data_IF_579004407753
#
_entry.id   IF_579004407753
#
_cell.length_a   1.000
_cell.length_b   1.000
_cell.length_c   1.000
_cell.angle_alpha   90.00
_cell.angle_beta   90.00
_cell.angle_gamma   90.00
#
_symmetry.space_group_name_H-M   'P 1'
#
loop_
_entity.id
_entity.type
_entity.pdbx_description
1 polymer ?
#
# COMPACT_ATOMS: atom_id res chain seq x y z
N UNK A 1 16.25 -34.38 29.17
CA UNK A 1 15.35 -33.01 29.06
C UNK A 1 14.44 -32.66 27.71
N UNK A 2 13.27 -33.56 27.59
CA UNK A 2 12.62 -33.21 26.32
C UNK A 2 11.38 -33.10 27.13
N UNK A 3 10.99 -32.29 28.06
CA UNK A 3 9.69 -31.90 28.17
C UNK A 3 9.19 -30.25 28.67
N UNK A 4 10.19 -29.48 27.00
CA UNK A 4 9.49 -28.15 26.90
C UNK A 4 9.54 -27.86 25.80
N UNK A 5 9.50 -28.89 24.57
CA UNK A 5 8.65 -28.75 22.91
C UNK A 5 6.98 -28.78 23.06
N UNK A 6 6.26 -29.08 23.98
CA UNK A 6 5.37 -29.23 24.06
C UNK A 6 4.38 -27.74 24.25
N UNK A 7 4.43 -27.25 23.15
CA UNK A 7 2.77 -26.60 23.20
C UNK A 7 2.80 -25.69 22.49
N UNK A 8 4.17 -24.38 21.81
CA UNK A 8 3.90 -23.52 21.53
C UNK A 8 4.76 -23.37 20.32
N UNK A 9 5.46 -23.82 19.69
CA UNK A 9 6.44 -24.34 18.54
C UNK A 9 5.68 -23.28 17.13
N UNK A 10 4.30 -23.58 16.97
CA UNK A 10 3.52 -23.32 16.03
C UNK A 10 2.51 -22.31 16.11
N UNK A 11 2.71 -21.57 17.05
CA UNK A 11 2.08 -19.58 16.64
C UNK A 11 3.71 -19.05 16.02
N UNK A 12 2.84 -18.47 14.68
CA UNK A 12 3.50 -18.27 13.92
C UNK A 12 3.55 -18.22 12.72
N UNK A 13 3.29 -19.37 12.03
CA UNK A 13 2.76 -19.15 10.52
C UNK A 13 1.46 -19.16 10.24
N UNK A 14 1.65 -18.27 9.24
CA UNK A 14 0.22 -17.53 8.64
C UNK A 14 -0.11 -17.93 7.52
N UNK A 15 -1.06 -18.22 6.95
CA UNK A 15 -1.71 -17.84 5.08
C UNK A 15 -2.50 -17.54 5.32
N UNK A 16 -2.68 -16.67 4.18
CA UNK A 16 -3.63 -15.93 3.77
C UNK A 16 -3.69 -16.22 2.30
N UNK A 17 -5.45 -16.49 1.67
CA UNK A 17 -5.62 -16.54 0.03
C UNK A 17 -6.50 -15.48 0.19
N UNK A 18 -6.15 -14.18 -0.60
CA UNK A 18 -6.97 -13.30 -0.91
C UNK A 18 -7.55 -13.75 -2.32
N UNK A 19 -9.13 -13.82 -2.62
CA UNK A 19 -9.64 -14.37 -3.84
C UNK A 19 -10.32 -13.00 -3.69
N UNK A 20 -10.41 -12.78 -5.41
CA UNK A 20 -11.59 -11.61 -6.08
C UNK A 20 -11.40 -9.89 -5.37
N UNK A 21 -9.95 -10.35 -4.72
CA UNK A 21 -9.53 -8.30 -4.06
C UNK A 21 -9.42 -8.17 -5.29
N UNK A 22 -10.44 -6.46 -5.00
CA UNK A 22 -10.61 -5.47 -6.03
C UNK A 22 -9.98 -4.73 -5.50
N UNK A 23 -9.59 -4.06 -3.78
CA UNK A 23 -9.75 -2.77 -3.05
C UNK A 23 -8.84 -2.64 -1.98
N UNK A 24 -8.07 -1.74 -1.84
CA UNK A 24 -6.90 -1.36 -0.45
C UNK A 24 -7.46 -2.12 0.25
N UNK A 25 -6.94 -3.54 1.05
CA UNK A 25 -7.11 -3.77 2.13
C UNK A 25 -5.92 -4.03 3.05
N UNK A 26 -5.83 -3.77 4.28
CA UNK A 26 -4.94 -3.28 5.17
C UNK A 26 -3.62 -3.43 5.00
N UNK A 27 -3.58 -4.33 4.68
CA UNK A 27 -2.40 -5.19 3.90
C UNK A 27 -1.48 -4.49 3.01
N UNK A 28 -2.58 -3.74 2.22
CA UNK A 28 -1.89 -2.38 1.06
C UNK A 28 -1.32 -1.41 1.55
N UNK A 29 -1.89 -1.03 3.18
CA UNK A 29 -0.84 0.12 3.47
C UNK A 29 0.86 -0.02 3.90
N UNK A 30 1.41 0.94 3.60
CA UNK A 30 2.84 0.75 3.85
C UNK A 30 3.05 0.47 5.08
N UNK A 31 3.36 -0.80 5.44
CA UNK A 31 3.52 -1.36 6.73
C UNK A 31 5.04 -2.02 6.49
N UNK A 32 5.02 -3.01 7.89
CA UNK A 32 6.17 -3.86 8.30
C UNK A 32 6.03 -4.18 9.06
N UNK A 33 6.13 -5.62 9.57
CA UNK A 33 6.01 -7.00 10.64
C UNK A 33 6.95 -7.88 10.42
N UNK A 34 6.69 -8.24 11.88
CA UNK A 34 8.27 -9.05 12.18
C UNK A 34 8.39 -10.59 11.44
N UNK A 35 7.30 -10.70 10.39
CA UNK A 35 7.34 -12.08 10.02
C UNK A 35 8.51 -12.05 8.53
N UNK A 36 8.78 -12.97 8.03
CA UNK A 36 8.80 -13.09 6.86
C UNK A 36 7.56 -13.04 5.64
N UNK A 37 7.66 -12.71 4.49
CA UNK A 37 6.42 -12.83 3.60
C UNK A 37 6.99 -13.84 2.66
N UNK A 38 6.14 -14.46 1.88
CA UNK A 38 6.10 -15.03 0.19
C UNK A 38 4.81 -14.59 -0.11
N UNK A 39 4.39 -13.42 -1.36
CA UNK A 39 3.70 -13.50 -1.64
C UNK A 39 3.37 -14.14 -3.31
N UNK A 40 2.59 -14.80 -3.47
CA UNK A 40 2.43 -14.99 -4.93
C UNK A 40 1.31 -14.80 -5.73
N UNK A 41 1.09 -14.56 -6.99
CA UNK A 41 0.07 -13.97 -7.89
C UNK A 41 -0.74 -14.91 -8.35
N UNK A 42 -1.54 -15.21 -8.19
CA UNK A 42 -2.48 -16.35 -8.99
C UNK A 42 -3.37 -15.50 -9.79
N UNK A 43 -3.83 -14.55 -9.88
CA UNK A 43 -4.50 -14.03 -11.67
C UNK A 43 -4.64 -12.39 -10.89
N UNK A 44 -5.00 -11.91 -11.76
CA UNK A 44 -4.91 -10.27 -11.91
C UNK A 44 -3.43 -9.38 -11.99
N UNK A 45 -3.40 -7.89 -12.00
CA UNK A 45 -1.93 -7.67 -11.90
C UNK A 45 -1.81 -6.68 -10.59
N UNK A 46 -0.41 -6.80 -10.14
CA UNK A 46 0.00 -5.73 -8.80
C UNK A 46 1.20 -5.06 -9.13
N UNK A 47 1.21 -4.08 -8.37
CA UNK A 47 2.09 -3.08 -7.94
C UNK A 47 2.91 -3.01 -6.55
N UNK A 48 3.72 -4.08 -6.15
CA UNK A 48 4.39 -4.06 -5.25
C UNK A 48 5.66 -3.48 -4.91
N UNK A 49 5.41 -2.48 -4.02
CA UNK A 49 6.16 -1.21 -3.33
C UNK A 49 7.24 -2.17 -2.18
N UNK A 50 8.82 -2.23 -2.09
CA UNK A 50 9.16 -2.23 -1.10
C UNK A 50 10.36 -1.70 -1.30
N UNK A 51 10.65 -1.12 0.07
CA UNK A 51 11.52 -0.02 -0.03
C UNK A 51 11.54 1.51 -1.06
N UNK A 52 12.56 1.31 -1.48
CA UNK A 52 12.35 2.28 -2.79
C UNK A 52 12.35 1.51 -4.14
N UNK A 53 11.71 0.71 -4.41
CA UNK A 53 11.54 -0.45 -5.36
C UNK A 53 9.96 -0.82 -5.85
N UNK A 54 9.66 -0.52 -6.50
CA UNK A 54 8.32 -1.09 -7.21
C UNK A 54 8.83 -1.97 -8.63
N UNK A 55 8.00 -3.14 -7.61
CA UNK A 55 7.56 -4.59 -8.73
C UNK A 55 6.30 -4.88 -8.90
N UNK A 56 6.09 -4.90 -10.62
CA UNK A 56 5.01 -5.10 -10.94
C UNK A 56 4.91 -6.40 -11.52
N UNK A 57 3.55 -6.99 -10.79
CA UNK A 57 3.63 -8.35 -10.76
C UNK A 57 2.46 -8.94 -11.57
N UNK A 58 2.91 -10.00 -12.46
CA UNK A 58 1.96 -10.62 -13.49
C UNK A 58 1.50 -12.48 -12.49
N UNK A 59 0.31 -12.85 -13.08
CA UNK A 59 0.40 -14.24 -12.85
C UNK A 59 1.44 -15.12 -13.24
N UNK A 60 1.21 -16.18 -11.49
CA UNK A 60 2.72 -16.69 -11.68
C UNK A 60 3.91 -16.35 -11.02
N UNK A 61 3.69 -14.64 -10.81
CA UNK A 61 5.14 -13.97 -10.26
C UNK A 61 4.96 -14.50 -8.64
N UNK A 62 6.43 -14.39 -7.73
CA UNK A 62 6.85 -14.47 -6.89
C UNK A 62 7.44 -13.25 -6.19
N UNK A 63 7.09 -12.65 -5.24
CA UNK A 63 8.07 -11.93 -4.21
C UNK A 63 8.12 -12.53 -2.55
N UNK A 64 9.52 -12.08 -2.34
CA UNK A 64 9.63 -12.26 -0.99
C UNK A 64 10.01 -10.92 -0.08
N UNK A 65 9.51 -10.83 1.04
CA UNK A 65 9.85 -9.65 1.81
C UNK A 65 10.41 -9.89 3.41
N UNK A 66 11.31 -9.08 3.70
CA UNK A 66 11.79 -9.33 5.14
C UNK A 66 11.14 -8.94 6.19
N UNK A 67 11.21 -9.11 7.01
CA UNK A 67 10.40 -8.68 8.76
C UNK A 67 11.04 -6.98 9.07
N UNK A 68 12.09 -6.70 8.22
CA UNK A 68 12.51 -5.38 8.60
C UNK A 68 12.29 -4.74 6.73
N UNK A 69 11.64 -4.75 6.41
CA UNK A 69 11.60 -4.06 4.90
C UNK A 69 9.87 -3.50 4.73
N UNK A 70 10.20 -2.30 4.31
CA UNK A 70 8.84 -0.99 4.64
C UNK A 70 8.03 -1.85 3.08
N UNK A 71 7.00 -2.03 3.05
CA UNK A 71 6.27 -2.50 2.06
C UNK A 71 4.88 -1.98 1.96
N UNK A 72 3.91 -2.17 0.75
CA UNK A 72 3.02 -2.18 0.29
C UNK A 72 2.49 -3.12 -0.83
N UNK A 73 1.34 -3.17 -0.99
CA UNK A 73 0.48 -4.02 -2.19
C UNK A 73 -0.14 -2.67 -3.36
N UNK A 74 -0.64 -2.69 -4.03
CA UNK A 74 -1.38 -1.78 -4.98
C UNK A 74 -2.16 -2.42 -6.33
N UNK A 75 -3.49 -2.48 -6.36
CA UNK A 75 -3.90 -2.94 -7.73
C UNK A 75 -3.48 -2.43 -9.17
N UNK A 76 -2.98 -3.24 -10.05
CA UNK A 76 -3.31 -2.51 -11.39
C UNK A 76 -4.30 -2.64 -11.86
N UNK A 77 -5.16 -1.28 -12.82
CA UNK A 77 -5.85 -1.71 -13.44
C UNK A 77 -6.95 -1.94 -13.12
N UNK A 78 -7.32 -1.86 -11.78
CA UNK A 78 -8.61 -1.98 -11.16
C UNK A 78 -9.11 -3.60 -11.14
N UNK A 79 -8.46 -4.64 -11.40
CA UNK A 79 -8.98 -5.80 -11.59
C UNK A 79 -8.68 -6.33 -11.04
N UNK A 80 -9.83 -7.61 -10.50
CA UNK A 80 -9.47 -8.58 -9.27
C UNK A 80 -8.22 -8.99 -9.42
N UNK A 81 -7.39 -9.22 -8.18
CA UNK A 81 -6.68 -10.27 -7.96
C UNK A 81 -6.87 -11.50 -7.33
N UNK A 82 -6.21 -12.31 -6.84
CA UNK A 82 -6.31 -13.48 -6.53
C UNK A 82 -4.60 -14.29 -6.13
N UNK A 83 -4.24 -14.23 -4.65
CA UNK A 83 -2.88 -13.96 -4.41
C UNK A 83 -2.95 -15.34 -3.30
N UNK A 84 -1.49 -15.88 -2.97
CA UNK A 84 -1.73 -16.86 -1.88
C UNK A 84 0.04 -16.11 -1.20
N UNK A 85 -0.73 -16.05 0.17
CA UNK A 85 0.36 -15.05 0.71
C UNK A 85 0.72 -16.07 2.09
N UNK A 86 2.23 -16.53 2.21
CA UNK A 86 2.48 -17.32 3.49
C UNK A 86 3.05 -15.69 4.78
N UNK A 87 3.15 -15.83 5.51
CA UNK A 87 4.30 -15.06 6.76
C UNK A 87 4.80 -16.14 7.52
N UNK A 88 5.73 -16.05 8.26
CA UNK A 88 6.46 -16.91 9.38
C UNK A 88 7.75 -16.20 9.99
N UNK A 89 8.04 -16.36 11.12
CA UNK A 89 8.34 -16.00 12.37
C UNK A 89 10.43 -16.56 11.32
N UNK A 90 11.16 -15.88 11.05
CA UNK A 90 12.51 -16.45 10.67
C UNK A 90 13.38 -17.61 11.81
N UNK A 91 13.16 -17.11 12.93
CA UNK A 91 13.56 -17.89 13.97
C UNK A 91 13.41 -19.76 13.70
N UNK A 92 12.09 -19.75 13.63
CA UNK A 92 11.78 -20.93 13.16
C UNK A 92 12.46 -21.98 12.46
N UNK A 93 12.71 -21.06 11.14
CA UNK A 93 13.41 -22.12 9.90
C UNK A 93 15.00 -21.93 10.57
N UNK A 94 15.63 -21.20 11.45
CA UNK A 94 16.66 -21.26 11.71
C UNK A 94 17.16 -22.73 12.43
N UNK A 95 16.10 -22.92 13.00
CA UNK A 95 16.21 -24.05 13.97
C UNK A 95 16.71 -25.51 13.04
N UNK A 96 16.12 -25.66 11.60
CA UNK A 96 16.09 -26.68 10.22
C UNK A 96 16.96 -26.37 9.31
N UNK A 97 18.15 -25.21 9.34
CA UNK A 97 19.14 -24.90 8.51
C UNK A 97 19.85 -25.79 8.18
N UNK A 98 20.24 -26.65 7.32
CA UNK A 98 21.43 -27.80 7.24
C UNK A 98 22.59 -26.94 6.92
N UNK A 99 24.05 -27.09 7.10
CA UNK A 99 25.51 -26.61 7.80
C UNK A 99 25.54 -26.15 6.09
N UNK A 100 25.04 -26.61 5.14
CA UNK A 100 25.35 -26.49 3.50
C UNK A 100 24.38 -26.00 2.94
N UNK A 101 23.43 -24.92 3.53
CA UNK A 101 22.11 -25.05 2.63
C UNK A 101 21.50 -23.83 3.70
N UNK A 102 21.03 -22.69 3.55
CA UNK A 102 20.44 -22.03 4.15
C UNK A 102 18.79 -21.50 3.96
N UNK A 103 17.89 -21.80 4.66
CA UNK A 103 16.60 -21.75 3.77
C UNK A 103 16.11 -20.49 3.72
N UNK A 104 16.93 -19.20 4.51
CA UNK A 104 16.54 -18.17 4.36
C UNK A 104 16.91 -17.13 3.34
N UNK A 105 17.92 -17.61 2.41
CA UNK A 105 19.25 -17.44 1.65
C UNK A 105 18.58 -16.13 0.95
N UNK A 106 17.15 -16.46 0.08
CA UNK A 106 16.57 -16.01 -1.17
C UNK A 106 16.08 -14.13 -0.49
N UNK A 107 16.09 -15.05 1.06
CA UNK A 107 15.53 -13.30 1.90
C UNK A 107 16.36 -12.49 2.18
N UNK A 108 17.92 -12.82 2.52
CA UNK A 108 18.95 -12.32 3.43
C UNK A 108 20.07 -11.94 2.89
N UNK A 109 20.37 -12.79 1.03
CA UNK A 109 21.02 -12.70 0.45
C UNK A 109 21.06 -11.61 -0.56
N UNK A 110 20.74 -10.59 -0.16
CA UNK A 110 20.44 -9.75 -1.01
C UNK A 110 20.38 -8.24 -0.31
N UNK A 111 20.73 -7.29 -1.13
CA UNK A 111 20.43 -5.41 -0.44
C UNK A 111 18.65 -5.56 -0.22
N UNK A 112 18.26 -4.89 0.71
CA UNK A 112 16.98 -4.18 0.92
C UNK A 112 16.59 -3.38 -0.23
N UNK A 113 15.65 -4.01 -0.42
CA UNK A 113 14.17 -3.95 -1.05
C UNK A 113 14.76 -4.06 -2.74
N UNK A 114 16.12 -5.18 -3.31
CA UNK A 114 16.48 -5.21 -4.44
C UNK A 114 16.24 -6.76 -4.45
N UNK A 115 16.11 -7.08 -5.71
CA UNK A 115 15.89 -8.75 -6.02
C UNK A 115 14.94 -9.78 -5.09
N UNK A 116 13.64 -8.48 -4.81
CA UNK A 116 12.58 -9.27 -4.10
C UNK A 116 11.72 -10.44 -5.12
N UNK A 117 11.59 -9.89 -6.54
CA UNK A 117 11.36 -10.73 -7.19
C UNK A 117 11.94 -12.13 -7.16
N UNK A 118 11.57 -13.11 -7.18
CA UNK A 118 11.89 -14.29 -7.57
C UNK A 118 11.39 -14.71 -9.30
N UNK A 119 12.59 -14.90 -10.09
CA UNK A 119 12.21 -15.36 -11.63
C UNK A 119 12.32 -16.77 -11.73
N UNK A 120 11.07 -17.11 -11.83
CA UNK A 120 11.03 -18.65 -12.20
C UNK A 120 10.42 -19.05 -13.34
N UNK A 121 11.18 -20.62 -13.68
CA UNK A 121 10.90 -20.67 -15.26
C UNK A 121 9.28 -20.96 -14.98
N UNK A 122 8.49 -21.50 -15.91
CA UNK A 122 6.71 -21.64 -15.89
C UNK A 122 7.27 -23.20 -15.21
N UNK A 123 7.43 -24.04 -15.48
CA UNK A 123 7.50 -25.59 -14.65
C UNK A 123 7.93 -25.27 -12.74
N UNK A 124 8.84 -24.48 -12.72
CA UNK A 124 9.12 -23.83 -10.88
C UNK A 124 7.74 -23.35 -10.84
N UNK A 125 7.37 -22.53 -11.21
CA UNK A 125 6.14 -21.53 -11.10
C UNK A 125 5.29 -22.50 -10.67
N UNK A 126 5.12 -23.57 -11.81
CA UNK A 126 3.99 -24.58 -11.43
C UNK A 126 4.05 -25.34 -9.56
N UNK A 127 5.33 -25.57 -9.44
CA UNK A 127 5.68 -26.74 -8.49
C UNK A 127 5.55 -25.46 -7.15
N UNK A 128 5.91 -24.44 -7.13
CA UNK A 128 5.35 -23.82 -6.09
C UNK A 128 4.13 -23.19 -5.57
N UNK A 129 3.72 -23.05 -6.85
CA UNK A 129 1.86 -22.83 -6.74
C UNK A 129 1.76 -24.27 -5.96
N UNK A 130 1.89 -25.60 -6.97
CA UNK A 130 1.25 -27.03 -5.86
C UNK A 130 1.52 -26.79 -4.56
N UNK A 131 2.70 -26.57 -4.31
CA UNK A 131 3.21 -26.36 -2.49
C UNK A 131 2.97 -25.55 -1.86
N UNK A 132 2.34 -24.24 -2.31
CA UNK A 132 1.53 -23.29 -2.13
C UNK A 132 -0.06 -23.91 -1.62
N UNK A 133 -0.73 -24.30 -2.51
CA UNK A 133 -2.25 -25.13 -2.44
C UNK A 133 -1.83 -26.05 -1.43
N UNK A 134 -0.84 -27.18 -1.69
CA UNK A 134 -0.83 -28.06 -0.49
C UNK A 134 -0.86 -27.70 0.99
N UNK A 135 -0.19 -26.33 1.55
CA UNK A 135 0.08 -25.68 2.33
C UNK A 135 -1.23 -25.01 3.11
N UNK A 136 -2.11 -24.59 2.02
CA UNK A 136 -3.26 -24.30 1.80
C UNK A 136 -4.24 -25.40 2.54
N UNK A 137 -4.03 -26.62 1.83
CA UNK A 137 -4.85 -27.60 2.53
C UNK A 137 -4.82 -28.08 3.43
N UNK A 138 -3.80 -28.05 4.28
CA UNK A 138 -2.94 -28.75 5.22
C UNK A 138 -3.36 -27.05 6.33
N UNK A 139 -3.75 -26.16 6.46
CA UNK A 139 -4.03 -24.85 7.26
C UNK A 139 -5.73 -25.11 7.26
N UNK A 140 -6.33 -25.83 6.24
CA UNK A 140 -7.67 -25.64 6.05
C UNK A 140 -7.97 -27.14 6.86
N UNK A 141 -7.56 -27.95 7.46
CA UNK A 141 -7.89 -29.47 7.68
C UNK A 141 -7.62 -29.48 8.65
N UNK A 142 -7.76 -29.80 9.97
CA UNK A 142 -7.39 -30.09 11.22
C UNK A 142 -7.49 -31.65 11.56
N UNK A 143 -6.97 -32.34 11.11
CA UNK A 143 -6.24 -33.68 11.94
C UNK A 143 -4.88 -33.41 13.23
N UNK A 144 -4.60 -35.03 13.68
CA UNK A 144 -3.43 -34.75 14.48
C UNK A 144 -2.17 -34.77 13.48
N UNK A 145 -1.30 -33.58 13.93
CA UNK A 145 0.32 -33.78 13.88
C UNK A 145 -0.08 -33.35 12.31
N UNK A 146 -0.68 -32.18 11.64
CA UNK A 146 -0.98 -31.46 10.96
C UNK A 146 0.33 -30.66 10.69
N UNK A 147 0.53 -29.56 11.93
CA UNK A 147 1.65 -28.70 12.47
C UNK A 147 3.00 -29.39 11.92
N UNK A 148 2.93 -30.87 11.82
CA UNK A 148 5.03 -30.77 11.27
C UNK A 148 4.81 -30.92 9.61
N UNK A 149 3.47 -31.23 9.31
CA UNK A 149 3.31 -31.26 7.66
C UNK A 149 3.11 -29.85 7.27
N UNK A 150 2.97 -29.22 7.76
CA UNK A 150 2.60 -27.72 7.33
C UNK A 150 4.46 -27.05 7.77
N UNK A 151 5.16 -27.36 8.24
CA UNK A 151 6.42 -27.33 8.41
C UNK A 151 7.22 -27.78 7.76
N UNK A 152 7.09 -29.23 7.64
CA UNK A 152 8.04 -29.99 6.15
C UNK A 152 7.61 -29.64 5.10
N UNK A 153 6.34 -28.83 4.41
CA UNK A 153 5.67 -28.32 3.72
C UNK A 153 6.19 -26.80 2.92
N UNK A 154 6.08 -26.22 4.00
CA UNK A 154 7.08 -24.89 4.33
C UNK A 154 8.42 -24.66 3.97
N UNK A 155 9.02 -25.82 4.09
CA UNK A 155 10.71 -25.99 4.45
C UNK A 155 11.35 -26.62 2.61
N UNK A 156 10.26 -27.47 2.26
CA UNK A 156 10.13 -27.62 1.27
C UNK A 156 9.90 -26.85 0.10
N UNK A 157 9.34 -25.80 0.13
CA UNK A 157 9.01 -24.62 -0.57
C UNK A 157 10.04 -23.97 -0.41
N UNK A 158 10.13 -23.53 0.45
CA UNK A 158 11.90 -22.18 0.78
C UNK A 158 13.13 -23.02 0.19
N UNK A 159 12.97 -24.56 -0.08
CA UNK A 159 13.96 -24.58 -0.72
C UNK A 159 13.95 -24.80 -2.64
N UNK A 160 12.25 -25.30 -2.69
CA UNK A 160 12.38 -24.66 -4.54
C UNK A 160 12.46 -23.40 -4.71
N UNK A 161 11.96 -22.27 -3.85
CA UNK A 161 12.21 -20.92 -4.02
C UNK A 161 13.71 -20.98 -4.01
N UNK A 162 14.85 -21.31 -2.92
CA UNK A 162 16.01 -20.56 -3.22
C UNK A 162 17.38 -21.22 -4.37
N UNK A 163 15.92 -22.18 -4.40
CA UNK A 163 17.48 -23.03 -5.93
C UNK A 163 16.70 -22.21 -7.21
N UNK A 164 15.54 -21.94 -7.47
CA UNK A 164 15.03 -20.73 -8.54
C UNK A 164 16.49 -19.37 -8.24
N UNK A 165 15.93 -18.94 -7.42
CA UNK A 165 17.19 -17.72 -6.75
C UNK A 165 18.73 -17.65 -7.10
N UNK A 166 18.99 -18.68 -6.47
CA UNK A 166 20.51 -19.12 -6.99
C UNK A 166 20.90 -19.29 -8.46
N UNK A 167 20.10 -20.06 -9.00
CA UNK A 167 20.45 -20.31 -10.28
C UNK A 167 20.25 -18.74 -11.05
N UNK A 168 19.37 -18.17 -10.62
CA UNK A 168 18.79 -16.82 -11.21
C UNK A 168 19.94 -15.80 -10.80
N UNK A 169 20.82 -15.80 -9.64
CA UNK A 169 22.02 -15.35 -9.40
C UNK A 169 23.55 -15.78 -9.91
N UNK A 170 23.24 -16.75 -9.97
CA UNK A 170 24.88 -17.72 -11.47
C UNK A 170 24.72 -17.32 -12.76
N UNK A 171 23.44 -17.54 -13.02
CA UNK A 171 23.10 -17.34 -14.20
C UNK A 171 23.78 -15.52 -15.12
N UNK A 172 23.88 -14.60 -14.12
CA UNK A 172 24.09 -13.54 -14.40
C UNK A 172 25.84 -13.23 -14.60
N UNK A 173 26.57 -13.80 -15.51
CA UNK A 173 27.62 -13.54 -15.66
C UNK A 173 27.21 -12.04 -17.02
N UNK A 174 27.90 -11.17 -16.14
CA UNK A 174 27.43 -10.01 -17.27
C UNK A 174 26.41 -8.89 -16.74
N UNK A 175 25.81 -8.83 -15.37
CA UNK A 175 25.22 -7.84 -15.27
C UNK A 175 25.96 -7.19 -13.90
N UNK A 176 27.09 -6.58 -13.89
CA UNK A 176 27.72 -5.90 -13.32
C UNK A 176 27.02 -4.34 -13.44
N UNK A 177 26.06 -3.59 -12.47
CA UNK A 177 25.95 -2.69 -13.26
C UNK A 177 27.60 -1.93 -13.45
N UNK A 178 27.27 -1.39 -14.95
CA UNK A 178 28.60 -0.58 -15.30
C UNK A 178 29.18 0.68 -14.68
N UNK A 179 30.36 0.09 -14.24
CA UNK A 179 30.72 0.60 -13.13
C UNK A 179 30.67 2.39 -13.07
N UNK A 180 31.18 3.03 -14.30
CA UNK A 180 30.12 4.34 -14.39
C UNK A 180 28.93 4.78 -14.25
N UNK A 181 27.81 3.71 -14.78
CA UNK A 181 26.38 4.06 -13.20
C UNK A 181 26.42 3.69 -12.39
N UNK A 182 27.09 2.72 -11.76
CA UNK A 182 27.33 2.44 -10.51
C UNK A 182 27.55 4.45 -9.90
N UNK A 183 28.83 4.30 -10.23
CA UNK A 183 29.48 5.94 -9.85
C UNK A 183 27.94 6.91 -9.79
N UNK A 184 27.34 7.26 -10.90
CA UNK A 184 26.62 8.07 -11.05
C UNK A 184 25.34 8.34 -10.10
N UNK A 185 25.05 6.38 -9.61
CA UNK A 185 23.76 6.47 -8.75
C UNK A 185 24.37 6.82 -6.94
N UNK A 186 25.58 6.42 -6.96
CA UNK A 186 25.95 6.34 -5.50
C UNK A 186 25.90 7.96 -5.02
N UNK A 187 26.77 8.67 -6.39
CA UNK A 187 26.27 10.72 -6.25
C UNK A 187 25.16 10.89 -6.01
N UNK A 188 24.35 10.24 -7.15
CA UNK A 188 22.72 11.14 -6.78
C UNK A 188 22.30 10.58 -5.38
N UNK A 189 22.21 9.40 -4.26
CA UNK A 189 22.44 8.78 -3.47
C UNK A 189 23.04 9.81 -2.25
N UNK A 190 24.00 10.64 -2.54
CA UNK A 190 24.85 11.36 -1.97
C UNK A 190 24.84 12.63 -1.83
N UNK A 191 23.87 13.13 -2.79
CA UNK A 191 24.04 14.48 -3.40
C UNK A 191 22.70 15.11 -4.05
N UNK A 192 21.55 14.09 -3.88
CA UNK A 192 20.35 14.46 -4.24
C UNK A 192 19.84 15.83 -3.82
N UNK A 193 19.97 16.18 -2.44
CA UNK A 193 19.69 17.58 -2.17
C UNK A 193 20.39 18.97 -2.95
N UNK A 194 21.01 18.83 -3.35
CA UNK A 194 21.93 19.42 -4.77
C UNK A 194 21.46 19.88 -5.98
N UNK A 195 21.89 20.28 -7.21
CA UNK A 195 21.82 20.22 -8.12
C UNK A 195 22.26 18.44 -8.64
N UNK A 196 21.18 17.90 -9.20
CA UNK A 196 21.35 16.82 -9.83
C UNK A 196 20.96 16.90 -11.28
N UNK A 197 21.06 17.48 -12.20
CA UNK A 197 20.50 18.15 -13.29
C UNK A 197 20.87 16.83 -14.34
N UNK A 198 20.21 16.78 -15.71
CA UNK A 198 20.85 15.74 -16.74
C UNK A 198 22.42 16.34 -17.34
N UNK A 199 22.06 17.31 -17.29
CA UNK A 199 23.18 18.41 -17.82
C UNK A 199 24.06 18.47 -16.66
N UNK A 200 24.09 18.44 -15.48
CA UNK A 200 25.45 18.46 -14.55
C UNK A 200 26.20 16.97 -14.16
N UNK A 201 25.36 16.23 -14.31
CA UNK A 201 25.78 14.89 -14.55
C UNK A 201 26.44 14.33 -15.96
N UNK A 202 26.01 14.99 -17.08
CA UNK A 202 26.76 15.00 -18.46
C UNK A 202 28.00 15.41 -18.16
N UNK A 203 28.29 16.90 -17.49
CA UNK A 203 29.59 17.17 -17.38
C UNK A 203 30.31 16.92 -16.48
N UNK A 204 29.82 16.19 -15.21
CA UNK A 204 30.44 15.68 -13.79
C UNK A 204 30.90 14.26 -14.10
N UNK A 205 30.28 13.50 -14.77
CA UNK A 205 30.86 12.03 -15.19
C UNK A 205 31.12 11.64 -17.13
N UNK A 206 31.46 12.84 -17.21
CA UNK A 206 31.56 13.20 -19.01
C UNK A 206 30.62 11.97 -20.00
N UNK A 207 29.78 11.34 -19.54
CA UNK A 207 28.73 10.92 -19.84
C UNK A 207 27.36 11.56 -20.49
N UNK A 208 27.01 11.50 -22.14
CA UNK A 208 26.25 11.61 -22.33
C UNK A 208 24.91 11.67 -21.87
N UNK A 209 23.75 12.47 -22.16
CA UNK A 209 22.44 12.51 -20.94
C UNK A 209 21.54 11.32 -21.92
N UNK A 210 21.41 11.57 -22.89
CA UNK A 210 20.80 10.62 -23.69
C UNK A 210 21.18 9.25 -23.49
N UNK A 211 22.28 8.77 -23.87
CA UNK A 211 22.62 7.57 -23.25
C UNK A 211 22.95 7.52 -21.79
N UNK A 212 22.89 8.06 -20.50
CA UNK A 212 22.37 7.55 -19.36
C UNK A 212 21.03 7.60 -18.98
N UNK A 213 20.24 8.35 -19.67
CA UNK A 213 18.90 7.98 -19.62
C UNK A 213 18.21 6.65 -20.49
N UNK A 214 19.18 6.10 -21.19
CA UNK A 214 18.88 4.73 -21.83
C UNK A 214 19.44 3.71 -20.89
N UNK A 215 20.48 4.00 -19.96
CA UNK A 215 21.19 3.24 -19.08
C UNK A 215 20.41 3.00 -18.17
N UNK A 216 19.74 4.12 -17.53
CA UNK A 216 18.63 4.16 -16.38
C UNK A 216 17.19 3.23 -16.63
N UNK A 217 17.31 3.53 -17.83
CA UNK A 217 15.78 2.97 -18.17
C UNK A 217 15.96 1.41 -18.42
N UNK A 218 17.12 1.13 -19.22
CA UNK A 218 17.82 -0.25 -19.30
C UNK A 218 18.06 -1.27 -17.92
N UNK A 219 18.95 -0.59 -16.67
CA UNK A 219 19.26 -1.11 -15.77
C UNK A 219 18.52 -0.91 -14.64
N UNK A 220 17.16 0.07 -14.67
CA UNK A 220 16.89 0.08 -13.56
C UNK A 220 15.68 0.71 -13.63
N UNK A 221 14.83 0.47 -15.29
CA UNK A 221 13.25 0.68 -15.74
C UNK A 221 13.28 1.65 -15.04
N UNK A 222 13.60 2.81 -14.61
CA UNK A 222 12.88 4.28 -14.08
C UNK A 222 14.05 5.50 -14.83
N UNK A 223 13.31 6.48 -15.13
CA UNK A 223 14.11 7.78 -15.55
C UNK A 223 15.20 8.11 -14.56
N UNK A 224 15.28 9.20 -14.79
CA UNK A 224 17.05 9.62 -14.18
C UNK A 224 16.28 10.67 -12.71
N UNK A 225 15.38 11.62 -13.85
CA UNK A 225 14.61 12.52 -12.87
C UNK A 225 13.23 11.86 -11.83
N UNK A 226 12.76 10.92 -12.48
CA UNK A 226 12.19 10.11 -11.44
C UNK A 226 12.65 9.12 -10.31
N UNK A 227 14.21 8.93 -10.69
CA UNK A 227 14.66 8.21 -9.20
C UNK A 227 15.32 9.20 -8.21
N UNK A 228 15.92 10.56 -8.78
CA UNK A 228 15.85 11.89 -7.84
C UNK A 228 14.72 11.92 -7.46
N UNK A 229 13.91 12.88 -7.86
CA UNK A 229 12.28 12.86 -7.45
C UNK A 229 12.27 11.80 -6.06
N UNK A 230 12.27 10.60 -6.26
CA UNK A 230 12.04 9.56 -5.35
C UNK A 230 13.28 9.86 -4.01
N UNK A 231 14.47 9.53 -4.63
CA UNK A 231 15.44 9.76 -3.05
C UNK A 231 14.61 11.18 -2.26
N UNK A 232 14.29 12.47 -3.16
CA UNK A 232 14.13 13.76 -2.73
C UNK A 232 12.78 13.23 -1.77
N UNK A 233 11.80 12.74 -1.92
CA UNK A 233 10.54 12.00 -1.21
C UNK A 233 10.66 11.53 -0.34
N UNK A 234 11.65 10.30 -0.21
CA UNK A 234 12.28 9.31 0.64
C UNK A 234 12.60 10.08 1.84
N UNK A 235 13.87 10.75 1.56
CA UNK A 235 14.49 11.52 2.82
C UNK A 235 13.22 13.02 3.41
N UNK A 236 12.44 13.10 2.28
CA UNK A 236 11.35 14.66 2.95
C UNK A 236 10.63 13.55 4.27
N UNK A 237 10.02 12.43 4.04
CA UNK A 237 9.11 11.70 4.81
C UNK A 237 10.23 11.26 5.74
N UNK A 238 11.04 10.94 6.05
CA UNK A 238 11.93 10.71 7.02
C UNK A 238 12.02 12.09 7.91
N UNK A 239 12.62 13.25 7.39
CA UNK A 239 12.69 14.69 8.08
C UNK A 239 11.48 14.90 8.29
N UNK A 240 10.22 15.29 7.64
CA UNK A 240 8.88 15.50 8.25
C UNK A 240 8.61 14.35 9.55
N UNK A 241 9.10 13.03 9.21
CA UNK A 241 8.54 12.19 10.50
C UNK A 241 9.38 12.40 11.66
N UNK A 242 10.54 13.17 11.49
CA UNK A 242 11.42 13.87 12.65
C UNK A 242 10.98 15.06 13.58
N UNK A 243 9.66 15.43 12.39
CA UNK A 243 9.28 16.79 13.49
C UNK A 243 9.98 18.35 12.21
N UNK A 244 10.72 17.99 11.64
CA UNK A 244 11.43 18.97 10.50
C UNK A 244 10.27 19.58 9.74
N UNK A 245 10.18 20.93 9.86
CA UNK A 245 9.15 21.73 9.43
C UNK A 245 9.33 21.71 7.74
N UNK A 246 7.77 21.51 7.40
CA UNK A 246 7.53 21.85 5.85
C UNK A 246 8.54 22.09 4.78
N UNK A 247 9.10 23.50 5.24
CA UNK A 247 9.54 24.30 4.90
C UNK A 247 11.12 24.03 4.53
N UNK A 248 11.44 23.40 5.83
CA UNK A 248 12.89 23.72 5.55
C UNK A 248 13.57 21.76 5.01
N UNK A 249 12.27 21.10 5.27
CA UNK A 249 12.30 19.73 4.53
C UNK A 249 12.60 20.17 2.96
N UNK A 250 11.27 20.69 2.66
CA UNK A 250 11.69 20.77 1.37
C UNK A 250 12.96 21.49 0.80
N UNK A 251 13.50 22.19 1.48
CA UNK A 251 14.58 22.73 1.27
C UNK A 251 15.54 22.01 1.30
N UNK A 252 16.22 20.86 2.18
CA UNK A 252 17.10 20.04 2.44
C UNK A 252 16.93 19.00 1.85
N UNK A 253 15.75 18.63 1.19
CA UNK A 253 15.52 17.65 0.12
C UNK A 253 15.57 18.14 -1.46
N UNK A 254 16.57 19.59 -1.72
CA UNK A 254 16.96 19.91 -2.99
C UNK A 254 15.30 20.45 -3.83
N UNK A 255 14.52 20.51 -3.23
CA UNK A 255 13.08 20.84 -4.02
C UNK A 255 13.59 22.79 -4.03
N UNK A 256 13.99 22.97 -5.32
CA UNK A 256 13.57 24.74 -5.68
C UNK A 256 12.64 25.16 -5.28
N UNK A 257 11.33 24.47 -5.66
CA UNK A 257 10.16 25.13 -5.00
C UNK A 257 9.37 24.47 -4.43
N UNK A 258 8.45 25.05 -3.33
CA UNK A 258 7.72 24.90 -2.12
C UNK A 258 5.85 24.21 -2.68
N UNK A 259 5.69 24.70 -3.94
CA UNK A 259 4.24 24.43 -3.85
C UNK A 259 4.94 23.33 -4.89
N UNK A 260 5.39 23.33 -5.34
CA UNK A 260 5.97 21.81 -6.67
C UNK A 260 6.52 20.31 -5.30
N UNK A 261 7.03 20.93 -4.28
CA UNK A 261 7.51 19.59 -3.60
C UNK A 261 6.12 19.44 -2.72
N UNK A 262 5.24 20.14 -2.25
CA UNK A 262 4.08 19.86 -1.48
C UNK A 262 2.92 19.05 -2.75
N UNK A 263 2.91 19.70 -3.80
CA UNK A 263 2.38 18.49 -5.33
C UNK A 263 2.98 17.23 -4.99
N UNK A 264 4.22 17.53 -5.47
CA UNK A 264 5.01 16.19 -5.71
C UNK A 264 4.55 15.11 -4.60
N UNK A 265 5.04 15.56 -3.19
CA UNK A 265 4.65 14.60 -2.26
C UNK A 265 3.72 14.89 -1.54
N UNK A 266 2.29 15.27 -2.48
CA UNK A 266 1.11 14.54 -1.81
C UNK A 266 0.45 13.40 -3.06
N UNK A 267 1.32 14.15 -3.86
CA UNK A 267 1.18 13.11 -5.26
C UNK A 267 1.46 11.38 -4.98
N UNK A 268 3.04 11.71 -4.81
CA UNK A 268 3.32 10.13 -4.44
C UNK A 268 3.71 9.23 -3.00
N UNK A 269 2.96 10.72 -1.75
CA UNK A 269 2.74 9.88 -0.53
C UNK A 269 1.88 9.75 -0.26
N UNK A 270 0.34 10.36 -0.92
CA UNK A 270 -0.79 10.29 -0.69
C UNK A 270 -1.40 11.32 0.53
N UNK A 271 -0.95 12.06 0.94
CA UNK A 271 -1.14 13.08 1.77
C UNK A 271 0.27 14.27 1.98
N UNK A 272 -0.48 15.42 2.75
CA UNK A 272 -0.12 16.87 2.65
C UNK A 272 1.19 16.55 3.63
N UNK A 273 2.49 17.43 3.34
CA UNK A 273 3.73 17.16 4.20
C UNK A 273 3.22 18.20 5.44
N UNK A 274 2.62 18.59 5.71
CA UNK A 274 2.17 19.69 6.44
C UNK A 274 1.58 18.49 8.00
N UNK A 275 0.46 17.65 7.07
CA UNK A 275 0.09 16.51 8.14
C UNK A 275 0.80 15.32 8.37
N UNK A 276 2.40 15.04 7.74
CA UNK A 276 2.71 14.12 7.58
C UNK A 276 3.64 14.20 8.92
N UNK A 277 4.30 15.82 9.22
CA UNK A 277 4.88 15.91 10.39
C UNK A 277 4.46 15.78 11.47
N UNK A 278 2.74 15.70 12.13
CA UNK A 278 2.47 15.98 12.83
C UNK A 278 2.07 14.28 13.33
N UNK A 279 2.00 13.60 12.55
CA UNK A 279 2.05 11.59 12.67
C UNK A 279 2.87 11.10 13.62
N UNK A 280 3.75 11.67 13.77
CA UNK A 280 5.06 11.52 14.59
C UNK A 280 5.38 11.61 16.29
N UNK A 281 4.62 12.98 16.37
CA UNK A 281 4.24 14.17 17.62
C UNK A 281 3.49 12.61 18.46
N UNK A 282 2.63 12.11 17.81
CA UNK A 282 1.47 11.04 18.33
C UNK A 282 2.41 9.91 18.38
N UNK A 283 2.79 9.10 17.67
CA UNK A 283 3.46 8.19 17.37
C UNK A 283 4.79 7.94 18.51
N UNK A 284 5.21 8.90 19.25
CA UNK A 284 6.40 8.79 20.21
C UNK A 284 6.33 8.54 21.33
N UNK A 285 5.05 8.44 21.29
CA UNK A 285 4.19 7.85 23.32
C UNK A 285 3.93 6.76 23.06
N UNK A 286 4.04 6.19 21.13
CA UNK A 286 3.15 4.51 21.23
C UNK A 286 4.46 3.46 21.12
N UNK A 287 5.57 3.89 21.46
CA UNK A 287 6.85 2.95 20.97
C UNK A 287 6.59 2.29 22.49
N UNK A 288 6.19 2.30 23.60
CA UNK A 288 6.49 1.61 25.23
C UNK A 288 5.41 0.73 25.69
N UNK A 289 4.46 0.29 25.00
CA UNK A 289 2.94 -0.31 25.39
C UNK A 289 2.27 -1.64 24.32
N UNK A 290 2.67 -2.33 23.68
CA UNK A 290 2.07 -3.22 23.10
C UNK A 290 2.19 -4.45 24.00
N UNK A 291 1.39 -4.55 25.19
CA UNK A 291 0.39 -5.27 26.51
C UNK A 291 -0.04 -4.57 27.45
N UNK A 292 -1.23 -3.48 26.96
CA UNK A 292 -2.35 -3.66 28.35
C UNK A 292 -3.48 -4.23 27.80
N UNK A 293 -3.96 -4.75 28.45
CA UNK A 293 -5.30 -5.01 27.99
C UNK A 293 -6.14 -3.51 28.78
N UNK A 294 -6.89 -2.98 27.32
CA UNK A 294 -7.61 -1.55 27.30
C UNK A 294 -8.46 -1.87 27.93
N UNK A 295 -9.05 -2.85 28.94
CA UNK A 295 -10.26 -3.02 30.05
C UNK A 295 -9.97 -1.77 30.88
N UNK A 296 -10.49 -0.36 30.76
CA UNK A 296 -10.43 1.20 31.38
C UNK A 296 -10.57 2.33 30.72
N UNK A 297 -10.05 2.44 29.01
CA UNK A 297 -10.18 3.54 28.93
C UNK A 297 -11.01 4.02 27.70
N UNK A 298 -12.29 5.02 28.44
CA UNK A 298 -12.95 5.58 28.00
C UNK A 298 -12.78 5.97 26.67
N UNK A 299 -12.50 4.85 25.60
CA UNK A 299 -12.28 5.94 23.43
C UNK A 299 -13.59 5.40 23.21
N UNK A 300 -13.52 6.43 22.04
CA UNK A 300 -14.96 6.69 21.06
C UNK A 300 -14.87 5.30 19.90
N UNK A 301 -15.91 5.13 19.03
CA UNK A 301 -15.65 4.37 18.34
C UNK A 301 -16.54 4.40 16.96
N UNK A 302 -15.93 5.38 16.09
CA UNK A 302 -17.04 6.19 15.05
C UNK A 302 -17.43 5.34 14.13
N UNK A 303 -18.79 5.13 13.35
CA UNK A 303 -19.33 3.88 12.87
C UNK A 303 -20.01 4.91 11.60
N UNK A 304 -20.06 4.81 10.44
CA UNK A 304 -20.54 5.32 9.60
C UNK A 304 -22.28 4.72 9.52
N UNK A 305 -23.28 5.12 10.26
CA UNK A 305 -24.19 4.42 10.27
C UNK A 305 -25.17 4.47 9.15
N UNK A 306 -25.54 5.40 8.60
CA UNK A 306 -26.04 5.42 7.38
C UNK A 306 -25.73 6.61 5.96
N UNK A 307 -25.83 6.61 4.85
CA UNK A 307 -25.35 7.35 3.52
C UNK A 307 -26.82 7.65 3.29
N UNK A 308 -26.51 9.08 2.94
CA UNK A 308 -27.34 9.94 2.25
C UNK A 308 -27.64 10.51 1.36
N UNK A 309 -27.99 10.86 0.01
CA UNK A 309 -27.80 12.35 -0.97
C UNK A 309 -28.76 12.90 -1.10
N UNK A 310 -28.61 13.74 -1.94
CA UNK A 310 -29.40 14.94 -2.52
C UNK A 310 -29.66 15.47 -4.09
N UNK A 311 -30.01 15.39 -4.92
CA UNK A 311 -31.49 14.79 -4.35
C UNK A 311 -31.60 13.40 -4.27
N UNK A 312 -32.52 12.86 -3.73
CA UNK A 312 -32.84 11.46 -3.30
C UNK A 312 -32.69 10.71 -4.62
N UNK A 313 -33.76 11.02 -5.37
CA UNK A 313 -33.96 10.52 -6.51
C UNK A 313 -33.19 11.02 -7.96
N UNK A 314 -31.99 11.26 -7.81
CA UNK A 314 -31.34 11.58 -8.87
C UNK A 314 -31.33 11.42 -10.72
N UNK A 315 -31.51 12.63 -11.67
CA UNK A 315 -31.37 11.99 -12.81
C UNK A 315 -30.32 12.17 -13.44
N UNK A 316 -30.21 11.82 -14.82
CA UNK A 316 -28.79 12.49 -15.63
C UNK A 316 -28.66 13.86 -15.15
N UNK A 317 -27.26 14.60 -15.12
CA UNK A 317 -26.66 15.63 -15.22
C UNK A 317 -26.94 16.43 -13.85
N UNK A 318 -27.70 15.91 -12.73
CA UNK A 318 -28.14 16.39 -11.55
C UNK A 318 -26.66 16.74 -10.72
N UNK A 319 -26.62 17.40 -10.16
CA UNK A 319 -25.68 17.92 -8.87
C UNK A 319 -26.27 17.13 -7.78
N UNK A 320 -25.49 15.80 -7.30
CA UNK A 320 -25.20 15.13 -6.26
C UNK A 320 -24.49 15.64 -5.20
N UNK A 321 -24.81 15.84 -3.63
CA UNK A 321 -24.94 15.96 -2.97
C UNK A 321 -24.66 15.10 -1.81
N UNK A 322 -23.35 14.39 -1.38
CA UNK A 322 -24.00 13.30 -0.55
C UNK A 322 -23.30 13.66 1.06
N UNK A 323 -24.44 12.94 2.09
CA UNK A 323 -24.12 13.29 3.49
C UNK A 323 -24.13 11.68 4.16
N UNK A 324 -22.92 11.59 5.39
CA UNK A 324 -23.06 10.58 6.47
C UNK A 324 -23.79 10.55 7.65
N UNK A 325 -24.28 9.69 8.28
CA UNK A 325 -24.52 9.74 9.65
C UNK A 325 -23.30 8.70 10.42
N UNK A 326 -22.73 9.67 11.13
CA UNK A 326 -21.56 9.13 12.25
C UNK A 326 -22.28 9.08 13.70
N UNK A 327 -21.83 7.62 14.18
CA UNK A 327 -22.32 7.58 15.29
C UNK A 327 -21.18 6.78 16.51
N UNK A 328 -21.02 7.56 17.26
CA UNK A 328 -20.44 7.34 18.09
C UNK A 328 -20.72 6.05 19.28
N UNK A 329 -20.58 4.68 18.80
CA UNK A 329 -20.55 3.55 19.75
C UNK A 329 -19.36 2.90 20.83
N UNK A 330 -19.01 3.85 20.73
CA UNK A 330 -17.86 3.83 21.77
C UNK A 330 -17.89 4.22 23.20
N UNK A 331 -17.31 4.26 24.36
CA UNK A 331 -17.05 4.46 25.71
C UNK A 331 -16.78 5.85 25.66
N UNK A 332 -16.14 6.52 25.18
CA UNK A 332 -15.61 7.96 25.49
C UNK A 332 -16.02 8.55 23.87
N UNK A 333 -15.79 10.08 24.58
CA UNK A 333 -16.21 10.96 23.58
C UNK A 333 -14.91 11.36 22.61
N UNK A 334 -15.29 11.84 21.28
CA UNK A 334 -14.72 12.73 20.60
C UNK A 334 -13.32 13.60 20.68
N UNK A 335 -12.55 13.66 20.42
CA UNK A 335 -12.05 14.99 21.11
C UNK A 335 -12.61 16.01 20.22
N UNK A 336 -13.02 17.77 21.18
CA UNK A 336 -13.64 18.62 20.53
C UNK A 336 -12.08 19.13 19.95
N UNK A 337 -12.19 20.20 18.71
CA UNK A 337 -11.34 20.56 18.07
C UNK A 337 -10.97 19.94 17.06
N UNK A 338 -10.78 18.54 16.84
CA UNK A 338 -10.62 17.63 15.72
C UNK A 338 -11.51 17.54 15.03
N UNK A 339 -10.72 17.94 13.66
CA UNK A 339 -11.86 17.99 12.51
C UNK A 339 -12.12 16.63 12.08
N UNK A 340 -13.62 15.71 12.36
CA UNK A 340 -13.96 14.46 12.00
C UNK A 340 -14.12 14.72 10.42
N UNK A 341 -13.40 14.16 9.67
CA UNK A 341 -13.23 13.83 8.47
C UNK A 341 -14.38 12.48 7.44
N UNK A 342 -15.14 12.81 6.91
CA UNK A 342 -15.84 11.26 6.47
C UNK A 342 -15.71 11.68 4.66
N UNK A 343 -15.17 10.69 4.34
CA UNK A 343 -14.40 10.79 2.76
C UNK A 343 -15.74 9.96 1.91
N UNK A 344 -16.28 10.43 0.84
CA UNK A 344 -17.36 9.66 -0.19
C UNK A 344 -16.33 9.18 -1.68
N UNK A 345 -16.49 8.03 -1.55
CA UNK A 345 -15.78 7.55 -3.06
C UNK A 345 -16.99 6.96 -3.77
N UNK A 346 -17.34 7.63 -4.77
CA UNK A 346 -18.15 6.95 -6.23
C UNK A 346 -17.21 6.78 -7.68
N UNK A 347 -17.61 5.27 -7.65
CA UNK A 347 -17.68 4.60 -8.92
C UNK A 347 -18.40 4.52 -9.67
N UNK A 348 -17.93 5.17 -11.05
CA UNK A 348 -18.92 4.81 -12.42
C UNK A 348 -18.66 3.22 -13.16
N UNK A 349 -19.71 2.81 -13.80
CA UNK A 349 -19.25 1.69 -13.84
C UNK A 349 -18.83 2.15 -15.77
N UNK A 350 -17.36 1.47 -15.89
CA UNK A 350 -16.72 2.19 -17.24
C UNK A 350 -16.94 3.50 -17.93
N UNK A 351 -15.87 4.59 -17.68
CA UNK A 351 -15.93 5.45 -18.59
C UNK A 351 -15.18 5.63 -19.45
N UNK A 352 -15.83 5.42 -20.38
CA UNK A 352 -14.96 5.93 -22.03
C UNK A 352 -15.19 7.05 -22.39
N UNK A 353 -13.76 7.69 -22.40
CA UNK A 353 -13.02 9.69 -22.63
C UNK A 353 -12.18 9.24 -24.08
N UNK A 354 -12.14 10.37 -24.70
CA UNK A 354 -11.75 10.22 -25.90
C UNK A 354 -11.30 11.75 -25.89
N UNK A 355 -9.84 11.72 -25.92
CA UNK A 355 -9.25 13.75 -25.56
C UNK A 355 -8.36 13.01 -27.02
N UNK A 356 -7.65 14.38 -27.43
CA UNK A 356 -6.88 14.33 -28.79
C UNK A 356 -5.64 13.40 -28.31
N UNK A 357 -5.49 12.54 -27.48
CA UNK A 357 -4.14 11.98 -27.24
C UNK A 357 -4.31 10.15 -27.04
N UNK A 358 -6.00 10.05 -27.25
CA UNK A 358 -6.39 8.43 -27.12
C UNK A 358 -7.40 8.11 -26.68
N UNK A 359 -8.03 7.27 -27.04
CA UNK A 359 -9.06 6.72 -25.71
C UNK A 359 -8.40 5.83 -24.69
N UNK A 360 -9.39 6.29 -23.88
CA UNK A 360 -8.52 6.12 -22.75
C UNK A 360 -9.61 5.63 -22.01
N UNK A 361 -9.54 3.93 -21.54
CA UNK A 361 -10.72 3.08 -20.26
C UNK A 361 -10.17 3.67 -18.49
N UNK A 362 -11.07 3.69 -17.44
CA UNK A 362 -10.34 4.35 -16.81
C UNK A 362 -11.43 3.45 -15.75
N UNK A 363 -11.03 2.98 -14.58
CA UNK A 363 -11.45 2.27 -13.60
C UNK A 363 -10.88 2.35 -12.11
N UNK A 364 -11.38 3.40 -11.43
CA UNK A 364 -11.21 3.88 -10.23
C UNK A 364 -12.30 4.45 -9.71
N UNK A 365 -12.06 4.90 -8.20
CA UNK A 365 -13.21 5.91 -7.75
C UNK A 365 -13.18 7.70 -8.67
N UNK A 366 -14.14 7.30 -9.59
CA UNK A 366 -13.95 8.47 -10.35
C UNK A 366 -13.71 10.16 -10.06
N UNK A 367 -14.55 9.91 -8.55
CA UNK A 367 -14.63 10.90 -7.80
C UNK A 367 -14.33 11.01 -6.15
N UNK A 368 -13.71 11.29 -5.86
CA UNK A 368 -13.35 11.47 -4.46
C UNK A 368 -14.37 13.08 -3.50
N UNK A 369 -14.70 12.78 -2.73
CA UNK A 369 -15.44 14.09 -2.22
C UNK A 369 -14.93 14.13 -0.50
N UNK A 370 -15.51 14.72 0.35
CA UNK A 370 -15.19 14.84 1.66
C UNK A 370 -15.59 15.83 2.71
N UNK A 371 -16.14 15.50 3.94
CA UNK A 371 -16.17 16.06 4.87
C UNK A 371 -15.02 16.55 5.93
N UNK A 372 -15.03 18.28 5.89
CA UNK A 372 -13.79 18.55 6.91
C UNK A 372 -13.98 20.22 7.39
N UNK A 373 -15.40 19.62 7.98
CA UNK A 373 -15.95 21.10 8.49
C UNK A 373 -16.66 20.69 9.96
N UNK A 374 -16.55 19.87 10.47
CA UNK A 374 -16.86 19.18 11.84
C UNK A 374 -16.15 19.24 12.88
N UNK A 375 -15.74 19.72 13.75
CA UNK A 375 -14.84 20.00 14.78
C UNK A 375 -15.41 19.83 16.43
N UNK A 376 -17.17 19.68 16.84
CA UNK A 376 -17.41 19.19 18.08
C UNK A 376 -17.25 18.27 18.33
N UNK A 377 -17.16 17.65 19.55
CA UNK A 377 -17.50 16.40 20.08
C UNK A 377 -18.85 15.48 19.62
N UNK A 378 -18.70 14.31 19.59
CA UNK A 378 -19.48 13.15 19.65
C UNK A 378 -19.52 13.01 20.85
N UNK A 379 -20.98 12.92 22.24
CA UNK A 379 -20.87 12.03 22.81
C UNK A 379 -21.01 10.19 22.84
N UNK A 380 -20.79 9.48 23.54
CA UNK A 380 -21.19 8.15 23.66
C UNK A 380 -22.52 7.59 23.46
N UNK A 381 -22.58 7.26 22.11
CA UNK A 381 -24.35 7.10 21.38
C UNK A 381 -25.04 8.12 20.54
N UNK A 382 -24.34 9.65 20.56
CA UNK A 382 -24.43 10.65 19.64
C UNK A 382 -24.40 10.09 18.27
N UNK A 383 -24.97 10.70 17.50
CA UNK A 383 -25.11 10.52 16.50
C UNK A 383 -24.73 12.12 15.47
N UNK A 384 -24.09 12.58 14.37
CA UNK A 384 -24.07 13.71 13.45
C UNK A 384 -24.12 13.09 11.99
N UNK A 385 -24.73 14.38 10.96
CA UNK A 385 -24.72 14.19 9.82
C UNK A 385 -23.91 15.12 9.19
N UNK A 386 -22.88 14.16 8.16
CA UNK A 386 -21.62 15.05 7.77
C UNK A 386 -21.89 15.01 6.47
N UNK A 387 -21.80 16.50 5.85
CA UNK A 387 -22.35 16.92 4.13
C UNK A 387 -20.77 16.81 3.68
N UNK A 388 -21.02 16.64 2.57
CA UNK A 388 -19.77 16.85 1.71
C UNK A 388 -19.39 18.04 1.64
N UNK A 389 -18.45 18.93 2.12
CA UNK A 389 -17.85 20.36 2.01
C UNK A 389 -16.71 20.51 0.66
N UNK A 390 -16.13 19.85 0.29
CA UNK A 390 -14.97 19.40 -0.51
C UNK A 390 -14.84 17.99 -1.55
N UNK A 391 -13.97 18.34 -2.68
CA UNK A 391 -13.95 17.45 -3.52
C UNK A 391 -12.55 18.15 -4.23
N UNK A 392 -12.26 16.68 -5.47
CA UNK A 392 -11.21 17.29 -6.68
C UNK A 392 -11.88 18.49 -7.20
N UNK A 393 -10.80 19.23 -7.70
CA UNK A 393 -11.00 20.45 -8.67
C UNK A 393 -11.95 21.49 -7.50
N UNK A 394 -11.76 21.47 -6.21
CA UNK A 394 -12.88 22.30 -5.80
C UNK A 394 -14.31 22.09 -5.74
N UNK A 395 -14.88 21.13 -6.19
CA UNK A 395 -16.22 20.62 -6.04
C UNK A 395 -16.40 19.76 -5.41
N UNK A 396 -17.75 20.00 -4.52
CA UNK A 396 -18.16 19.05 -3.86
C UNK A 396 -19.68 18.40 -4.07
N UNK A 397 -19.90 18.51 -5.17
CA UNK A 397 -20.80 17.67 -5.88
C UNK A 397 -20.38 16.70 -6.95
N UNK A 398 -21.09 15.61 -6.59
CA UNK A 398 -21.08 14.28 -8.14
C UNK A 398 -22.10 15.29 -9.20
N UNK A 399 -21.59 14.88 -10.67
CA UNK A 399 -22.63 15.34 -11.39
C UNK A 399 -23.01 13.93 -11.75
N UNK A 400 -24.07 13.76 -11.86
CA UNK A 400 -25.10 12.12 -11.96
C UNK A 400 -24.53 11.62 -13.70
N UNK A 401 -24.44 10.51 -13.63
CA UNK A 401 -24.38 9.49 -14.69
C UNK A 401 -25.06 8.71 -14.89
N UNK A 402 -25.92 8.15 -15.97
CA UNK A 402 -27.04 7.13 -15.57
C UNK A 402 -26.06 5.71 -15.22
N UNK A 403 -26.94 4.89 -14.54
CA UNK A 403 -26.60 4.01 -13.87
C UNK A 403 -26.79 3.48 -12.24
N UNK A 404 -26.16 2.31 -12.01
CA UNK A 404 -25.70 2.20 -10.48
C UNK A 404 -24.20 2.20 -10.35
N UNK A 405 -24.34 3.39 -9.22
CA UNK A 405 -22.91 3.19 -8.68
C UNK A 405 -22.80 3.11 -7.05
N UNK A 406 -21.43 2.44 -6.90
CA UNK A 406 -21.02 2.44 -5.69
C UNK A 406 -20.79 3.60 -4.65
N UNK A 407 -21.36 3.96 -3.41
CA UNK A 407 -20.95 5.17 -2.78
C UNK A 407 -20.19 4.52 -1.42
N UNK A 408 -18.99 4.74 -1.29
CA UNK A 408 -18.30 4.39 -0.07
C UNK A 408 -18.41 5.62 0.80
N UNK A 409 -18.85 5.86 2.20
CA UNK A 409 -18.45 6.59 3.35
C UNK A 409 -17.42 5.80 4.14
N UNK A 410 -16.72 6.51 4.69
CA UNK A 410 -15.32 6.14 5.52
C UNK A 410 -15.44 7.56 6.73
N UNK A 411 -15.60 7.19 7.85
CA UNK A 411 -15.43 8.29 9.07
C UNK A 411 -13.60 8.05 9.18
N UNK A 412 -12.95 8.93 9.98
CA UNK A 412 -11.88 8.80 10.42
C UNK A 412 -11.11 8.04 9.52
N UNK A 413 -11.15 8.71 7.90
CA UNK A 413 -10.67 7.94 6.79
C UNK A 413 -9.23 8.44 6.75
N UNK A 414 -8.27 9.29 7.33
CA UNK A 414 -7.27 9.14 7.64
C UNK A 414 -6.20 8.91 9.19
N UNK A 415 -7.50 8.39 10.03
CA UNK A 415 -7.04 8.28 11.42
C UNK A 415 -6.96 9.62 12.20
N UNK A 416 -7.28 10.68 11.93
CA UNK A 416 -7.34 11.36 12.69
C UNK A 416 -7.78 11.59 14.25
N UNK A 417 -8.96 10.84 14.91
CA UNK A 417 -9.55 10.56 16.38
C UNK A 417 -8.97 9.11 16.42
N UNK A 418 -8.22 8.90 17.55
CA UNK A 418 -8.15 7.65 17.90
C UNK A 418 -9.41 6.82 18.68
N UNK A 419 -9.67 5.91 18.25
CA UNK A 419 -10.78 4.90 18.51
C UNK A 419 -10.52 3.61 19.13
N UNK A 420 -11.59 2.79 19.50
CA UNK A 420 -11.35 1.30 19.64
C UNK A 420 -11.45 0.29 18.55
N UNK A 421 -12.66 0.58 17.86
CA UNK A 421 -12.57 -0.47 16.58
C UNK A 421 -12.59 0.80 15.18
N UNK A 422 -11.36 0.05 14.26
CA UNK A 422 -11.51 1.31 12.82
C UNK A 422 -11.96 0.06 11.60
N UNK A 423 -12.44 -0.88 12.25
CA UNK A 423 -12.74 -1.84 10.64
C UNK A 423 -14.79 -1.60 10.93
N UNK A 424 -15.22 -1.01 11.88
CA UNK A 424 -16.71 -0.80 11.26
C UNK A 424 -16.73 1.18 11.19
N UNK A 425 -15.14 1.84 10.75
CA UNK A 425 -15.59 3.02 10.17
C UNK A 425 -15.95 3.64 8.52
N UNK A 426 -16.57 2.15 7.87
CA UNK A 426 -16.79 2.45 6.55
C UNK A 426 -18.43 1.82 6.08
N UNK A 427 -19.05 2.46 5.32
CA UNK A 427 -19.90 1.95 4.71
C UNK A 427 -20.32 2.32 3.34
N UNK A 428 -21.04 0.90 2.18
CA UNK A 428 -20.85 1.03 1.24
C UNK A 428 -22.16 1.01 0.82
N UNK A 429 -23.11 1.95 0.07
CA UNK A 429 -24.43 1.74 -0.08
C UNK A 429 -24.49 2.18 -2.32
N UNK A 430 -25.68 1.36 -2.63
CA UNK A 430 -26.17 1.85 -4.00
C UNK A 430 -26.95 2.93 -4.24
N UNK A 431 -26.16 4.24 -5.18
CA UNK A 431 -27.18 4.74 -5.68
C UNK A 431 -27.63 4.29 -7.71
N UNK A 432 -28.69 4.38 -7.90
CA UNK A 432 -29.60 4.51 -8.80
C UNK A 432 -29.48 6.27 -9.26
N UNK A 433 -29.25 5.67 -10.53
CA UNK A 433 -29.43 7.69 -11.31
C UNK A 433 -30.41 7.07 -12.93
N UNK A 434 -31.68 8.04 -12.87
CA UNK A 434 -32.40 7.76 -14.06
C UNK A 434 -31.58 8.40 -15.28
N UNK A 435 -31.61 7.85 -16.52
CA UNK A 435 -31.36 8.32 -17.64
C UNK A 435 -32.30 9.50 -18.20
N UNK A 436 -32.37 10.67 -18.49
CA UNK A 436 -33.47 11.73 -19.27
C UNK A 436 -34.20 10.92 -20.50
N UNK A 437 -35.07 9.90 -20.49
CA UNK A 437 -36.14 9.96 -21.32
C UNK A 437 -36.30 11.15 -22.22
N UNK A 438 -36.01 11.23 -23.41
CA UNK A 438 -36.64 12.18 -24.39
C UNK A 438 -38.18 11.76 -24.25
N UNK A 439 -39.34 12.34 -24.08
CA UNK A 439 -40.21 12.51 -23.94
C UNK A 439 -40.87 12.85 -25.26
N UNK A 440 -40.96 12.40 -26.03
CA UNK A 440 -41.18 12.24 -27.85
C UNK A 440 -42.71 13.23 -27.61
N UNK A 441 -42.07 14.64 -27.72
CA UNK A 441 -43.68 15.15 -28.51
C UNK A 441 -44.20 14.71 -29.83
#
# INVERSE_FOLDING_TARGET
>A
DLNLVNNNIINGLYFIHNRDCSDFTDDCALHKHEYYEIFYLISGSISYTIEENVYSLSPGELIVVRDDELHSCAVLNGSKYESLEIRFHPKVMEMFNPPAFNLLNCFRHRQKGAKNKIDLKLSESEEVFNLLRNIEKLCNNTPFCVDFLKLSSLITLLVSINTAYLYSISSEDDTQLPATLANIIDYINSNFHTDCSLEFLEERFFINKFYLCRMFKKHLNISVHDYITFKRISKARELLSNGVSTKNTARLCGFNNYSNFVKIFKNTVGTLPSKYTNLKQDHSLLKDNTHRNFSGLALPDLVVSEILWSPSEPFEGDQITFSAIIKNEGTGPTPAGIVLGVSFLIWNEWEYTEDTRGATWSRGASHIFWSDYFTNSIEPGESITLKTSGGWDNISSWTAVPGIHRVMAYVNDIFRIKEYNYENNRRIKLIKVESKSCICK
#
